data_IF_549394459442
#
_entry.id   IF_549394459442
#
_cell.length_a   1.000
_cell.length_b   1.000
_cell.length_c   1.000
_cell.angle_alpha   90.00
_cell.angle_beta   90.00
_cell.angle_gamma   90.00
#
_symmetry.space_group_name_H-M   'P 1'
#
loop_
_entity.id
_entity.type
_entity.pdbx_description
1 polymer ?
#
# COMPACT_ATOMS: atom_id res chain seq x y z
N UNK A 1 -11.45 -14.76 -5.28
CA UNK A 1 -12.23 -14.01 -4.69
C UNK A 1 -12.66 -12.28 -4.71
N UNK A 2 -11.97 -11.41 -5.17
CA UNK A 2 -12.21 -10.07 -5.83
C UNK A 2 -13.25 -10.33 -6.57
N UNK A 3 -13.21 -11.06 -7.97
CA UNK A 3 -13.97 -11.35 -8.94
C UNK A 3 -15.58 -11.76 -9.04
N UNK A 4 -15.61 -13.05 -7.44
CA UNK A 4 -16.39 -12.91 -6.62
C UNK A 4 -17.39 -12.07 -6.24
N UNK A 5 -16.93 -11.59 -5.36
CA UNK A 5 -17.06 -10.27 -4.49
C UNK A 5 -18.12 -9.19 -5.45
N UNK A 6 -17.39 -8.97 -6.33
CA UNK A 6 -17.50 -7.78 -7.10
C UNK A 6 -18.69 -8.10 -8.38
N UNK A 7 -18.86 -9.42 -8.86
CA UNK A 7 -19.93 -9.79 -9.07
C UNK A 7 -21.28 -9.93 -8.77
N UNK A 8 -21.29 -10.19 -7.22
CA UNK A 8 -22.48 -10.29 -6.40
C UNK A 8 -22.74 -9.24 -5.67
N UNK A 9 -21.66 -8.28 -5.69
CA UNK A 9 -22.06 -6.39 -5.26
C UNK A 9 -22.74 -5.94 -6.83
N UNK A 10 -22.41 -6.19 -7.83
CA UNK A 10 -23.28 -5.75 -9.35
C UNK A 10 -24.56 -6.53 -9.28
N UNK A 11 -24.51 -7.54 -9.01
CA UNK A 11 -25.79 -8.24 -8.88
C UNK A 11 -27.05 -7.91 -8.60
N UNK A 12 -26.45 -6.98 -6.91
CA UNK A 12 -27.41 -6.80 -5.37
C UNK A 12 -27.97 -5.38 -5.82
N UNK A 13 -26.73 -4.13 -6.45
CA UNK A 13 -27.08 -3.04 -6.17
C UNK A 13 -26.99 -2.51 -7.52
N UNK A 14 -26.96 -3.46 -8.36
CA UNK A 14 -27.07 -2.55 -10.24
C UNK A 14 -26.06 -1.89 -10.64
N UNK A 15 -24.97 -1.39 -9.72
CA UNK A 15 -23.73 -0.87 -10.27
C UNK A 15 -22.76 -1.80 -9.28
N UNK A 16 -21.48 -1.40 -10.04
CA UNK A 16 -20.36 -1.63 -8.80
C UNK A 16 -20.38 -0.27 -7.57
N UNK A 17 -20.21 -0.71 -6.80
CA UNK A 17 -20.09 0.31 -5.67
C UNK A 17 -18.95 0.86 -5.68
N UNK A 18 -19.08 2.55 -5.92
CA UNK A 18 -17.92 3.54 -5.81
C UNK A 18 -17.36 2.63 -4.26
N UNK A 19 -16.58 1.28 -3.91
CA UNK A 19 -16.10 1.40 -2.61
C UNK A 19 -15.40 2.64 -2.36
N UNK A 20 -15.78 3.29 -1.51
CA UNK A 20 -14.66 4.21 -0.68
C UNK A 20 -14.87 5.76 -1.18
N UNK A 21 -16.35 6.22 -1.95
CA UNK A 21 -16.19 7.61 -2.56
C UNK A 21 -15.40 8.57 -1.61
N UNK A 22 -14.66 9.21 -2.10
CA UNK A 22 -12.84 9.93 -1.70
C UNK A 22 -12.20 9.10 -1.28
N UNK A 23 -11.57 7.54 -0.93
CA UNK A 23 -10.62 7.48 -1.30
C UNK A 23 -9.76 7.59 -1.94
N UNK A 24 -8.17 8.15 -1.16
CA UNK A 24 -7.03 8.38 -1.83
C UNK A 24 -6.37 7.42 -2.41
N UNK A 25 -7.23 5.80 -2.19
CA UNK A 25 -6.35 4.61 -3.04
C UNK A 25 -7.24 4.15 -4.34
N UNK A 26 -6.56 3.48 -4.57
CA UNK A 26 -7.04 2.91 -5.98
C UNK A 26 -7.88 1.62 -5.66
N UNK A 27 -7.80 0.60 -4.97
CA UNK A 27 -7.89 -0.42 -4.23
C UNK A 27 -7.89 -0.79 -2.76
N UNK A 28 -8.43 -1.87 -2.42
CA UNK A 28 -8.77 -2.32 -1.34
C UNK A 28 -9.08 -4.10 -1.21
N UNK A 29 -8.46 -4.74 -0.51
CA UNK A 29 -8.11 -5.67 -0.18
C UNK A 29 -8.73 -6.60 1.67
N UNK A 30 -9.82 -7.07 1.91
CA UNK A 30 -10.21 -7.60 2.88
C UNK A 30 -9.88 -9.18 2.98
N UNK A 31 -8.50 -9.18 3.56
CA UNK A 31 -8.09 -10.42 4.75
C UNK A 31 -9.12 -10.57 5.71
N UNK A 32 -9.82 -11.57 5.44
CA UNK A 32 -10.64 -12.32 6.45
C UNK A 32 -10.37 -14.27 6.10
N UNK A 33 -10.29 -14.29 7.36
CA UNK A 33 -10.23 -16.09 7.81
C UNK A 33 -9.31 -16.44 9.24
N UNK A 34 -9.19 -15.35 9.99
CA UNK A 34 -9.20 -15.18 11.62
C UNK A 34 -7.66 -15.42 12.42
N UNK A 35 -6.74 -16.65 11.08
CA UNK A 35 -5.73 -16.55 11.44
C UNK A 35 -4.44 -15.99 10.67
N UNK A 36 -4.81 -14.73 10.23
CA UNK A 36 -4.25 -13.83 9.04
C UNK A 36 -3.06 -13.31 9.80
N UNK A 37 -2.29 -14.64 9.59
CA UNK A 37 -0.23 -14.56 9.71
C UNK A 37 0.15 -14.47 8.08
N UNK A 38 1.30 -13.21 7.81
CA UNK A 38 2.16 -13.15 6.94
C UNK A 38 3.36 -13.62 6.92
N UNK A 39 3.94 -14.01 6.31
CA UNK A 39 5.17 -14.39 5.80
C UNK A 39 5.59 -13.17 5.53
N UNK A 40 7.68 -12.95 5.72
CA UNK A 40 8.18 -11.98 5.53
C UNK A 40 7.55 -11.54 3.63
N UNK A 41 7.80 -10.56 3.78
CA UNK A 41 7.20 -10.16 1.76
C UNK A 41 7.19 -8.94 2.07
N UNK A 42 7.05 -8.25 0.50
CA UNK A 42 6.78 -6.95 0.59
C UNK A 42 5.88 -6.82 -0.80
N UNK A 43 5.28 -5.60 -0.97
CA UNK A 43 3.95 -5.30 -1.57
C UNK A 43 4.76 -4.88 -2.90
N UNK A 44 5.53 -5.72 -3.54
CA UNK A 44 6.78 -4.99 -4.92
C UNK A 44 5.84 -4.45 -6.01
N UNK A 45 4.25 -4.84 -6.07
CA UNK A 45 3.37 -3.77 -7.01
C UNK A 45 2.63 -2.95 -6.77
N UNK A 46 2.71 -2.58 -5.10
CA UNK A 46 2.72 -1.27 -4.88
C UNK A 46 3.33 -0.19 -5.41
N UNK A 47 2.85 0.83 -5.33
CA UNK A 47 3.24 2.14 -5.60
C UNK A 47 4.54 2.53 -4.25
N UNK A 48 5.33 3.01 -4.97
CA UNK A 48 7.08 2.32 -4.04
C UNK A 48 6.84 3.56 -3.30
N UNK A 49 6.45 5.08 -3.16
CA UNK A 49 6.62 6.11 -3.22
C UNK A 49 5.10 6.21 -2.07
N UNK A 50 4.17 5.29 -2.20
CA UNK A 50 2.60 5.56 -1.88
C UNK A 50 2.64 4.80 -0.36
N UNK A 51 1.73 4.63 0.17
CA UNK A 51 1.60 3.92 1.78
C UNK A 51 0.45 3.00 1.47
N UNK A 52 0.41 2.21 1.93
CA UNK A 52 -1.06 1.42 2.08
C UNK A 52 -1.56 1.30 3.62
N UNK A 53 -2.78 1.76 3.39
CA UNK A 53 -3.77 1.84 4.78
C UNK A 53 -4.10 0.54 5.26
N UNK A 54 -3.83 0.09 6.45
CA UNK A 54 -4.26 -0.89 6.94
C UNK A 54 -5.37 -0.85 8.22
N UNK A 55 -6.41 -1.28 8.34
CA UNK A 55 -6.77 -1.28 9.51
C UNK A 55 -6.71 -3.03 9.86
N UNK A 56 -6.85 -2.57 11.16
CA UNK A 56 -6.74 -4.32 11.94
C UNK A 56 -8.05 -4.58 12.80
N UNK A 57 -8.60 -5.81 12.45
CA UNK A 57 -9.74 -6.37 12.49
C UNK A 57 -9.87 -7.54 13.67
N UNK A 58 -10.56 -7.79 14.69
CA UNK A 58 -10.62 -9.01 16.01
C UNK A 58 -10.96 -8.89 16.73
N UNK A 59 -10.08 -9.92 17.15
CA UNK A 59 -9.65 -10.27 18.83
C UNK A 59 -8.88 -10.63 19.08
N UNK A 60 -7.98 -10.26 19.66
CA UNK A 60 -6.35 -10.79 20.24
C UNK A 60 -6.10 -9.52 21.03
N UNK A 61 -4.99 -10.12 22.20
CA UNK A 61 -4.27 -9.11 23.14
C UNK A 61 -2.90 -8.74 22.15
N UNK A 62 -3.10 -7.57 21.77
CA UNK A 62 -2.18 -6.85 20.87
C UNK A 62 -0.62 -6.36 21.49
N UNK A 63 -0.35 -7.01 22.77
CA UNK A 63 0.57 -6.50 23.85
C UNK A 63 1.70 -7.89 23.65
N UNK A 64 0.64 -8.73 23.22
CA UNK A 64 1.74 -9.82 23.18
C UNK A 64 1.31 -10.80 21.81
N UNK A 65 0.59 -10.51 20.96
CA UNK A 65 0.36 -11.12 20.09
C UNK A 65 -0.18 -10.33 18.72
N UNK A 66 0.43 -10.86 17.45
CA UNK A 66 -0.35 -10.61 15.91
C UNK A 66 0.35 -9.17 15.69
N UNK A 67 1.36 -8.21 16.27
CA UNK A 67 2.55 -7.08 16.92
C UNK A 67 2.76 -6.93 15.00
N UNK A 68 3.11 -5.96 14.17
CA UNK A 68 3.54 -5.86 12.97
C UNK A 68 4.94 -5.32 12.45
N UNK A 69 5.66 -6.18 12.02
CA UNK A 69 7.44 -6.52 12.42
C UNK A 69 7.60 -5.90 10.97
N UNK A 70 8.62 -4.35 10.96
CA UNK A 70 9.02 -4.07 9.62
C UNK A 70 10.97 -4.01 9.97
N UNK A 71 10.93 -5.18 9.00
CA UNK A 71 12.22 -5.33 8.87
C UNK A 71 13.62 -4.11 8.90
N UNK A 72 13.44 -3.69 7.51
CA UNK A 72 13.96 -2.18 7.60
C UNK A 72 14.34 -0.92 8.67
N UNK A 73 13.27 -0.71 9.44
CA UNK A 73 13.24 -0.03 10.32
C UNK A 73 13.59 -0.90 11.62
N UNK A 74 13.87 -1.82 11.64
CA UNK A 74 14.51 -2.49 13.38
C UNK A 74 13.14 -2.71 13.91
N UNK A 75 11.54 -2.56 13.46
CA UNK A 75 10.84 -2.01 14.65
C UNK A 75 9.83 -3.36 14.56
N UNK A 76 9.38 -3.85 15.86
CA UNK A 76 8.13 -4.44 16.24
C UNK A 76 7.43 -3.35 16.53
N UNK A 77 6.02 -3.70 16.44
CA UNK A 77 4.99 -2.20 16.25
C UNK A 77 3.56 -3.24 16.95
N UNK A 78 3.22 -2.40 17.95
CA UNK A 78 1.98 -3.24 18.60
C UNK A 78 0.96 -2.41 18.01
N UNK A 79 0.02 -2.69 17.67
CA UNK A 79 -1.13 -2.38 16.55
C UNK A 79 -2.75 -3.19 17.21
N UNK A 80 -3.48 -2.45 17.65
CA UNK A 80 -5.03 -2.82 18.33
C UNK A 80 -5.72 -3.14 17.50
N UNK A 81 -6.85 -4.10 17.57
CA UNK A 81 -8.07 -4.68 17.08
C UNK A 81 -8.67 -2.68 16.94
N UNK A 82 -9.17 -2.51 15.35
CA UNK A 82 -9.98 -1.06 15.29
C UNK A 82 -8.95 -0.25 15.00
N UNK A 83 -7.30 -0.14 15.22
CA UNK A 83 -6.54 -0.04 14.83
C UNK A 83 -6.24 0.28 12.98
N UNK A 84 -6.14 1.59 12.46
CA UNK A 84 -5.70 1.60 11.30
C UNK A 84 -4.02 2.19 10.99
N UNK A 85 -3.07 1.66 10.73
CA UNK A 85 -1.67 2.28 10.56
C UNK A 85 -1.23 2.52 8.81
N UNK A 86 -0.61 3.25 9.07
CA UNK A 86 0.21 3.23 7.09
C UNK A 86 1.59 3.28 7.26
N UNK A 87 1.57 1.99 6.05
CA UNK A 87 3.03 1.68 5.63
C UNK A 87 3.50 2.04 4.08
N UNK A 88 4.68 2.18 4.31
CA UNK A 88 5.14 2.24 2.78
C UNK A 88 5.55 1.16 2.28
N UNK A 89 4.23 -0.09 2.41
CA UNK A 89 4.54 -1.51 1.91
C UNK A 89 5.46 -1.86 0.41
N UNK A 90 5.24 -1.35 -0.37
CA UNK A 90 5.76 -1.50 -1.36
C UNK A 90 7.86 -1.22 -1.75
N UNK A 91 7.85 -0.73 -0.52
CA UNK A 91 9.46 -0.83 -0.20
C UNK A 91 10.10 -0.99 1.25
N UNK A 92 9.24 -1.40 2.05
CA UNK A 92 9.77 -2.27 3.04
C UNK A 92 9.03 -3.56 3.71
N UNK A 93 10.24 -4.53 3.99
CA UNK A 93 9.92 -5.89 4.16
C UNK A 93 8.87 -5.83 5.41
N UNK A 94 7.93 -6.75 5.37
CA UNK A 94 7.04 -6.45 6.22
C UNK A 94 6.29 -7.95 6.67
N UNK A 95 5.89 -8.20 7.98
CA UNK A 95 4.84 -9.18 8.18
C UNK A 95 4.31 -9.17 9.33
N UNK A 96 3.39 -9.94 9.60
CA UNK A 96 2.48 -10.00 10.95
C UNK A 96 3.33 -11.26 12.43
N UNK A 97 3.31 -10.78 13.48
CA UNK A 97 4.00 -11.95 14.24
C UNK A 97 2.95 -13.17 14.45
N UNK A 98 2.91 -14.25 14.73
CA UNK A 98 1.82 -15.41 15.07
C UNK A 98 1.02 -14.56 15.62
N UNK A 99 -0.11 -15.26 16.13
CA UNK A 99 -1.24 -14.93 16.89
C UNK A 99 -1.37 -16.46 17.80
N UNK A 100 -2.27 -15.91 18.99
CA UNK A 100 -1.91 -16.95 20.12
C UNK A 100 -2.91 -17.84 19.74
N UNK A 101 -2.97 -18.52 20.58
CA UNK A 101 -4.11 -19.94 20.15
C UNK A 101 -5.68 -19.19 20.79
N UNK A 102 -7.13 -19.42 19.44
CA UNK A 102 -8.10 -18.36 20.08
C UNK A 102 -7.72 -17.12 19.92
N UNK A 103 -6.88 -16.26 19.21
CA UNK A 103 -7.08 -14.94 18.96
C UNK A 103 -7.57 -14.84 17.38
N UNK A 104 -7.80 -13.89 17.04
CA UNK A 104 -8.51 -13.96 16.04
C UNK A 104 -8.46 -12.68 14.93
N UNK A 105 -7.42 -12.22 14.53
CA UNK A 105 -6.90 -11.43 13.72
C UNK A 105 -7.29 -11.78 12.20
N UNK A 106 -8.21 -9.89 11.46
CA UNK A 106 -8.67 -10.05 9.72
C UNK A 106 -7.90 -8.25 9.81
N UNK A 107 -8.24 -8.17 8.36
CA UNK A 107 -7.68 -6.63 7.82
C UNK A 107 -8.41 -6.34 6.86
N UNK A 108 -8.37 -5.05 6.57
CA UNK A 108 -8.50 -4.29 5.60
C UNK A 108 -7.42 -3.55 5.10
N UNK A 109 -7.14 -3.45 3.46
CA UNK A 109 -6.04 -2.90 3.31
C UNK A 109 -6.24 -2.11 2.04
N UNK A 110 -6.15 -1.08 2.14
CA UNK A 110 -6.42 0.08 0.96
C UNK A 110 -4.93 0.61 0.35
N UNK A 111 -4.80 0.34 -0.78
CA UNK A 111 -3.20 0.31 -1.75
C UNK A 111 -3.82 0.88 -2.72
N UNK A 112 -2.38 1.68 -3.57
CA UNK A 112 -2.22 2.03 -5.20
C UNK A 112 -1.14 0.96 -6.08
N UNK A 113 -1.52 0.37 -6.77
CA UNK A 113 -0.72 -0.55 -7.40
C UNK A 113 0.34 0.45 -8.39
N UNK A 114 1.37 0.54 -8.39
CA UNK A 114 2.54 1.52 -9.46
C UNK A 114 1.72 1.14 -10.54
N UNK A 115 1.48 -0.21 -11.18
CA UNK A 115 0.90 -0.31 -12.31
C UNK A 115 0.36 0.41 -13.18
N UNK A 116 -0.94 1.30 -12.19
CA UNK A 116 -1.91 2.28 -12.48
C UNK A 116 -1.18 3.37 -12.70
N UNK A 117 -0.18 4.12 -12.13
CA UNK A 117 0.13 5.20 -12.20
C UNK A 117 1.51 4.89 -13.67
N UNK A 118 2.33 3.86 -14.16
CA UNK A 118 2.96 3.67 -14.97
C UNK A 118 1.58 3.71 -16.84
N UNK A 119 0.87 3.22 -16.29
CA UNK A 119 -0.07 2.75 -17.43
C UNK A 119 -0.82 4.64 -17.35
N UNK A 120 -1.34 5.07 -16.83
CA UNK A 120 -1.34 6.90 -16.86
C UNK A 120 0.27 8.25 -17.82
N UNK A 121 1.32 7.53 -16.79
CA UNK A 121 2.41 7.95 -17.56
C UNK A 121 2.98 7.21 -19.22
N UNK A 122 2.18 6.04 -19.43
CA UNK A 122 2.13 5.84 -21.15
C UNK A 122 0.57 6.36 -21.65
N UNK A 123 -0.01 7.61 -21.28
CA UNK A 123 -1.05 7.63 -21.79
C UNK A 123 -2.34 6.76 -22.03
N UNK A 124 -2.37 6.28 -20.86
CA UNK A 124 -3.72 4.96 -20.58
C UNK A 124 -3.44 3.92 -22.02
N UNK A 125 -2.00 3.11 -22.34
CA UNK A 125 -1.65 2.15 -23.00
C UNK A 125 -0.90 1.01 -22.63
N UNK A 126 -1.35 0.26 -22.98
CA UNK A 126 -0.46 -0.94 -22.45
C UNK A 126 1.43 -1.00 -22.41
N UNK A 127 1.78 -1.85 -21.76
CA UNK A 127 3.10 -1.96 -21.89
C UNK A 127 3.68 -1.95 -23.26
N UNK A 128 3.25 -3.15 -23.68
CA UNK A 128 3.67 -3.29 -25.10
C UNK A 128 3.29 -2.62 -25.80
N UNK A 129 2.56 -1.94 -26.12
CA UNK A 129 2.11 -0.64 -26.94
C UNK A 129 2.97 0.57 -26.98
N UNK A 130 3.85 0.45 -25.58
CA UNK A 130 4.98 1.38 -25.79
C UNK A 130 6.28 1.69 -26.46
N UNK A 131 6.48 2.51 -26.90
CA UNK A 131 7.76 2.33 -28.04
C UNK A 131 9.13 2.41 -27.19
N UNK A 132 9.11 2.10 -26.50
CA UNK A 132 10.41 2.20 -25.25
C UNK A 132 11.16 0.30 -24.97
N UNK A 133 12.07 0.24 -25.35
CA UNK A 133 13.03 -0.70 -25.60
C UNK A 133 13.21 -1.10 -23.78
N UNK A 134 13.52 -2.44 -23.33
CA UNK A 134 13.39 -2.67 -22.13
C UNK A 134 14.53 -2.11 -21.49
N UNK A 135 15.42 -1.70 -21.52
CA UNK A 135 16.68 -1.58 -20.87
C UNK A 135 16.38 0.30 -20.76
N UNK A 136 15.94 0.74 -21.34
CA UNK A 136 15.06 2.07 -21.35
C UNK A 136 14.11 2.07 -19.91
N UNK A 137 13.23 1.46 -20.24
CA UNK A 137 12.57 1.15 -19.04
C UNK A 137 12.37 0.60 -17.58
N UNK A 138 14.00 -0.21 -17.69
CA UNK A 138 14.53 -0.47 -16.59
C UNK A 138 15.42 0.38 -15.78
N UNK A 139 16.08 1.60 -16.78
CA UNK A 139 16.30 2.76 -16.29
C UNK A 139 15.61 3.69 -15.87
N UNK A 140 14.56 3.82 -16.47
CA UNK A 140 13.32 4.67 -15.88
C UNK A 140 12.66 4.43 -14.29
N UNK A 141 12.83 2.96 -14.42
CA UNK A 141 12.26 2.02 -13.47
C UNK A 141 13.32 2.66 -11.93
N UNK A 142 14.37 2.35 -12.31
CA UNK A 142 15.65 2.89 -10.87
C UNK A 142 15.52 4.42 -10.72
N UNK A 143 15.25 5.23 -11.97
CA UNK A 143 15.28 6.44 -11.26
C UNK A 143 13.51 7.06 -10.72
N UNK A 144 12.72 6.49 -11.00
CA UNK A 144 11.56 6.48 -10.60
C UNK A 144 11.93 5.90 -9.27
N UNK A 145 12.31 4.78 -8.66
CA UNK A 145 12.66 4.17 -7.24
C UNK A 145 13.89 5.33 -6.31
N UNK A 146 14.10 5.60 -6.93
CA UNK A 146 15.31 6.55 -6.20
C UNK A 146 14.96 7.95 -6.06
N UNK A 147 14.19 8.72 -6.67
CA UNK A 147 13.37 9.64 -6.60
C UNK A 147 12.22 9.68 -5.52
N UNK A 148 11.34 8.47 -5.64
CA UNK A 148 10.19 8.18 -4.64
C UNK A 148 10.26 7.53 -3.59
N UNK A 149 11.59 7.45 -3.21
CA UNK A 149 12.02 7.16 -1.76
C UNK A 149 12.00 8.48 -1.34
N UNK A 150 12.62 9.51 -1.78
CA UNK A 150 12.80 11.00 -1.29
C UNK A 150 11.91 11.32 -1.38
N UNK A 151 10.50 10.92 -1.77
CA UNK A 151 9.41 11.73 -1.25
C UNK A 151 8.77 11.54 0.45
N UNK A 152 9.34 10.60 0.81
CA UNK A 152 9.24 10.15 2.28
C UNK A 152 9.99 11.44 3.08
N UNK A 153 8.74 11.69 4.29
CA UNK A 153 9.60 12.67 5.13
C UNK A 153 10.65 11.75 5.86
N UNK A 154 11.75 12.63 6.24
CA UNK A 154 12.65 12.50 7.21
C UNK A 154 12.70 12.33 8.38
N UNK A 155 13.09 11.96 9.30
CA UNK A 155 13.05 12.29 10.74
C UNK A 155 12.74 13.10 11.13
N UNK A 156 13.52 14.14 11.13
CA UNK A 156 14.24 15.79 10.75
C UNK A 156 12.60 16.57 10.36
N UNK A 157 12.13 16.32 9.49
CA UNK A 157 11.30 16.52 8.41
C UNK A 157 9.60 16.41 9.68
N UNK A 158 9.84 14.96 9.90
CA UNK A 158 8.46 14.49 10.68
C UNK A 158 8.94 15.14 12.38
N UNK A 159 9.95 15.34 13.06
CA UNK A 159 10.38 16.17 14.31
C UNK A 159 9.85 17.90 14.18
N UNK A 160 10.03 18.31 12.88
CA UNK A 160 9.79 19.87 12.92
C UNK A 160 8.97 19.50 11.48
N UNK A 161 7.99 20.06 11.24
CA UNK A 161 7.11 20.03 10.73
C UNK A 161 6.77 20.68 9.39
N UNK A 162 7.23 21.93 9.98
CA UNK A 162 7.67 23.24 9.50
C UNK A 162 8.81 23.38 8.72
N UNK A 163 9.44 22.45 8.59
CA UNK A 163 10.88 22.01 7.42
C UNK A 163 10.36 21.39 6.07
N UNK A 164 8.98 20.92 6.77
CA UNK A 164 8.52 19.72 5.00
C UNK A 164 8.52 20.55 4.05
N UNK A 165 8.82 20.36 3.20
CA UNK A 165 9.14 20.97 1.56
C UNK A 165 7.85 20.39 0.69
N UNK A 166 6.48 20.55 0.76
CA UNK A 166 5.13 19.64 0.19
C UNK A 166 4.98 20.38 -1.22
N UNK A 167 6.04 20.80 -1.74
CA UNK A 167 6.16 20.77 -3.42
C UNK A 167 7.47 19.66 -3.89
N UNK A 168 8.20 19.35 -3.72
CA UNK A 168 8.40 18.00 -3.80
C UNK A 168 7.67 16.97 -4.43
N UNK A 169 6.78 16.61 -3.59
CA UNK A 169 5.55 15.75 -4.27
C UNK A 169 4.54 15.93 -5.57
N UNK A 170 4.22 17.32 -5.55
CA UNK A 170 3.73 18.02 -6.79
C UNK A 170 4.13 17.69 -7.80
N UNK A 171 6.02 17.72 -7.97
CA UNK A 171 6.91 18.15 -8.93
C UNK A 171 6.42 16.53 -9.93
N UNK A 172 6.31 15.03 -9.26
CA UNK A 172 6.48 13.90 -9.86
C UNK A 172 4.82 13.51 -10.62
N UNK A 173 3.70 14.41 -10.31
CA UNK A 173 2.88 14.87 -10.40
C UNK A 173 1.97 15.28 -11.90
N UNK A 174 2.27 16.37 -11.70
CA UNK A 174 2.79 17.40 -12.87
C UNK A 174 3.37 16.89 -13.87
N UNK A 175 2.70 16.44 -14.66
CA UNK A 175 3.19 15.90 -16.38
C UNK A 175 3.18 17.16 -17.01
N UNK A 176 4.15 18.08 -17.03
CA UNK A 176 4.62 18.64 -18.34
C UNK A 176 3.92 18.43 -19.59
N UNK A 177 2.73 19.08 -20.22
CA UNK A 177 1.90 18.78 -21.39
C UNK A 177 2.88 18.74 -22.31
#
# INVERSE_FOLDING_TARGET
MYRFGKQQAVKKDGHEPAHFRRSPFSATAVNHGGKISTIWHRDFLNLVFGVCGVSVLGHFDHRISGHVILKEFRTVVEIRPMDTYFIPSGCVTHRNAPLLPGDIRNSIVSFSAAGLFRWQSQGFKKKDEGKMGADMQKAIGNTRWKDGINLFSTISELQNPSKVDLTVGRALLEHKD
#
